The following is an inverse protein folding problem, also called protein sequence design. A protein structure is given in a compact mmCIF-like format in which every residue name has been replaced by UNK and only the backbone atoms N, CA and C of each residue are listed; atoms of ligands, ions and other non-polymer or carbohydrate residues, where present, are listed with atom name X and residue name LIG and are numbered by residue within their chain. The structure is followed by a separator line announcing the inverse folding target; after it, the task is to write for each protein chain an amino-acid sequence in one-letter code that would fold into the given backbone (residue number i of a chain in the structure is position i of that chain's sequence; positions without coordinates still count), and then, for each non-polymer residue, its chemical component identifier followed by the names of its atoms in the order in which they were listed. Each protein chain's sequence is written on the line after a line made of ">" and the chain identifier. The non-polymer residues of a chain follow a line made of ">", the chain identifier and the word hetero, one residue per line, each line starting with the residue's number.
data_IF_564475860149
#
_entry.id   IF_564475860149
#
_cell.length_a   1.000
_cell.length_b   1.000
_cell.length_c   1.000
_cell.angle_alpha   90.00
_cell.angle_beta   90.00
_cell.angle_gamma   90.00
#
_symmetry.space_group_name_H-M   'P 1'
#
loop_
_entity.id
_entity.type
_entity.pdbx_description
1 polymer ?
#
# COMPACT_ATOMS: atom_id res chain seq x y z
N UNK A 1 -17.80 -4.70 4.40
CA UNK A 1 -16.99 -4.10 3.69
C UNK A 1 -16.30 -2.58 3.86
N UNK A 2 -17.79 -1.78 4.26
CA UNK A 2 -17.03 -0.23 4.42
C UNK A 2 -16.15 -0.24 5.89
N UNK A 3 -16.25 -1.16 6.96
CA UNK A 3 -15.46 -0.67 8.34
C UNK A 3 -13.92 -1.41 7.46
N UNK A 4 -13.71 -1.97 6.37
CA UNK A 4 -12.54 -2.73 6.44
C UNK A 4 -11.75 -1.17 5.35
N UNK A 5 -12.18 -1.18 4.22
CA UNK A 5 -12.20 0.24 3.38
C UNK A 5 -12.03 1.27 4.28
N UNK A 6 -12.38 1.22 5.25
CA UNK A 6 -12.22 2.49 6.21
C UNK A 6 -10.90 2.57 7.25
N UNK A 7 -10.56 1.51 7.48
CA UNK A 7 -9.51 1.17 8.85
C UNK A 7 -8.04 0.99 7.20
N UNK A 8 -8.35 0.32 6.27
CA UNK A 8 -7.33 0.40 4.97
C UNK A 8 -7.54 2.29 4.79
N UNK A 9 -7.80 2.32 4.34
CA UNK A 9 -7.67 3.61 3.95
C UNK A 9 -6.83 4.95 5.16
N UNK A 10 -7.79 4.98 6.14
CA UNK A 10 -7.53 5.79 7.43
C UNK A 10 -6.00 5.08 8.05
N UNK A 11 -5.00 4.20 8.09
CA UNK A 11 -4.18 3.57 8.35
C UNK A 11 -3.30 4.15 7.30
N UNK A 12 -3.22 3.89 6.07
CA UNK A 12 -2.64 4.03 5.11
C UNK A 12 -2.16 5.32 5.35
N UNK A 13 -2.94 6.52 5.36
CA UNK A 13 -3.07 8.14 4.83
C UNK A 13 -1.91 8.65 6.18
N UNK A 14 -2.32 7.78 7.23
CA UNK A 14 -0.99 8.00 8.47
C UNK A 14 0.43 7.74 8.64
N UNK A 15 0.43 6.85 6.89
CA UNK A 15 2.07 6.52 7.38
C UNK A 15 2.53 7.53 6.01
N UNK A 16 3.84 7.78 6.24
CA UNK A 16 4.58 8.72 5.65
C UNK A 16 4.82 8.41 4.21
N UNK A 17 4.86 9.71 3.33
CA UNK A 17 4.58 9.41 1.88
C UNK A 17 3.35 8.57 1.05
N UNK A 18 2.82 8.14 1.85
CA UNK A 18 1.25 7.71 1.47
C UNK A 18 0.14 8.57 1.55
N UNK A 19 -0.43 8.59 0.56
CA UNK A 19 -1.96 9.18 -0.49
C UNK A 19 -2.45 8.40 -0.67
N UNK A 20 -4.02 8.21 0.05
CA UNK A 20 -5.29 6.53 -0.25
C UNK A 20 -6.23 7.41 -0.71
N UNK A 21 -6.61 7.49 -1.43
CA UNK A 21 -8.49 7.75 -1.39
C UNK A 21 -9.13 6.75 -1.21
N UNK A 22 -10.64 7.56 -0.88
CA UNK A 22 -11.45 5.92 -0.74
C UNK A 22 -11.80 5.31 -2.43
N UNK A 23 -11.64 3.66 -2.56
CA UNK A 23 -12.12 3.43 -3.80
C UNK A 23 -14.21 3.28 -3.80
N UNK A 24 -14.34 3.23 -4.62
CA UNK A 24 -15.78 3.44 -4.99
C UNK A 24 -15.98 1.58 -5.68
N UNK A 25 -16.86 0.86 -4.73
CA UNK A 25 -17.39 -0.73 -5.46
C UNK A 25 -16.15 -1.37 -5.31
N UNK A 26 -15.05 -1.19 -4.39
CA UNK A 26 -13.80 -2.14 -4.96
C UNK A 26 -13.24 -2.66 -4.07
N UNK A 27 -12.63 -3.39 -3.81
CA UNK A 27 -11.76 -4.33 -3.15
C UNK A 27 -10.42 -3.89 -2.81
N UNK A 28 -9.85 -3.21 -4.03
CA UNK A 28 -8.57 -2.87 -3.78
C UNK A 28 -8.22 -1.45 -3.75
N UNK A 29 -7.49 -0.95 -3.15
CA UNK A 29 -6.98 -0.07 -2.55
C UNK A 29 -5.59 0.91 -3.54
N UNK A 30 -5.52 1.52 -4.28
CA UNK A 30 -4.68 2.34 -5.48
C UNK A 30 -3.59 3.53 -4.22
N UNK A 31 -3.05 3.32 -3.48
CA UNK A 31 -2.53 4.38 -2.62
C UNK A 31 -1.26 5.00 -3.68
N UNK A 32 -1.05 6.35 -3.28
CA UNK A 32 0.15 7.21 -4.06
C UNK A 32 0.84 7.00 -2.88
N UNK A 33 2.67 5.87 -3.02
CA UNK A 33 3.36 6.11 -2.05
C UNK A 33 4.74 6.23 -2.27
N UNK A 34 5.26 7.39 -1.81
CA UNK A 34 6.27 8.24 -2.14
C UNK A 34 7.28 7.94 -1.44
N UNK A 35 8.68 7.21 -1.76
CA UNK A 35 9.61 6.95 -0.90
C UNK A 35 10.59 7.25 -1.79
N UNK A 36 11.42 8.76 -1.54
CA UNK A 36 13.07 9.21 -2.68
C UNK A 36 13.75 8.11 -3.09
N UNK A 37 14.23 7.69 -3.76
CA UNK A 37 15.10 6.75 -4.63
C UNK A 37 14.49 5.78 -4.95
N UNK A 38 13.21 5.39 -4.91
CA UNK A 38 12.29 4.19 -4.94
C UNK A 38 11.21 4.32 -6.04
N UNK A 39 11.28 3.28 -6.95
CA UNK A 39 10.32 3.30 -7.73
C UNK A 39 9.09 2.49 -7.82
N UNK A 40 7.61 2.57 -8.06
CA UNK A 40 6.36 1.44 -7.50
C UNK A 40 7.30 -0.38 -7.40
N UNK A 41 7.91 -0.50 -8.67
CA UNK A 41 8.41 -1.58 -8.86
C UNK A 41 9.32 -1.88 -7.81
N UNK A 42 10.10 -1.58 -7.35
CA UNK A 42 11.28 -1.73 -6.09
C UNK A 42 10.51 -1.76 -5.02
N UNK A 43 9.60 -0.79 -4.56
CA UNK A 43 8.61 -0.41 -3.63
C UNK A 43 8.17 -2.00 -3.16
N UNK A 44 7.10 -2.61 -4.65
CA UNK A 44 6.63 -3.41 -4.38
C UNK A 44 7.29 -4.82 -3.85
N UNK A 45 8.58 -5.06 -4.66
CA UNK A 45 9.36 -5.88 -4.27
C UNK A 45 10.29 -5.59 -2.68
N UNK A 46 10.30 -4.60 -1.97
CA UNK A 46 10.54 -4.89 -0.80
C UNK A 46 9.12 -4.76 0.37
N UNK A 47 8.23 -4.67 -0.15
CA UNK A 47 7.05 -4.82 0.25
C UNK A 47 6.82 -6.78 0.56
N UNK A 48 6.95 -6.84 -0.58
CA UNK A 48 7.54 -8.54 -0.86
C UNK A 48 8.48 -8.82 -0.29
N UNK A 49 9.25 -8.74 0.17
CA UNK A 49 10.42 -9.10 1.29
C UNK A 49 10.01 -9.50 2.57
N UNK A 50 9.35 -8.32 2.80
CA UNK A 50 8.93 -7.93 4.19
C UNK A 50 7.25 -9.07 4.19
N UNK A 51 7.10 -9.57 3.47
CA UNK A 51 5.62 -10.48 3.76
C UNK A 51 4.53 -9.67 3.18
N UNK A 52 4.39 -8.48 2.30
CA UNK A 52 3.18 -8.17 1.62
C UNK A 52 3.51 -8.01 -0.05
N UNK A 53 2.14 -8.59 -0.27
CA UNK A 53 2.01 -8.97 -1.71
C UNK A 53 0.92 -7.58 -2.19
N UNK A 54 1.71 -7.25 -3.14
CA UNK A 54 1.21 -5.94 -3.83
C UNK A 54 1.37 -6.31 -5.35
N UNK A 55 0.62 -4.88 -6.19
CA UNK A 55 0.95 -5.16 -7.21
C UNK A 55 2.07 -3.70 -7.66
N UNK A 56 2.89 -3.06 -8.40
CA UNK A 56 2.90 -2.02 -8.40
C UNK A 56 2.08 -1.17 -9.54
N UNK A 57 1.88 -0.20 -9.94
CA UNK A 57 1.06 0.85 -10.28
C UNK A 57 1.16 0.63 -12.05
N UNK A 58 2.19 0.36 -12.40
CA UNK A 58 2.67 0.35 -13.73
C UNK A 58 2.04 -0.54 -14.78
N UNK A 59 2.15 -1.69 -13.55
CA UNK A 59 1.32 -2.95 -14.21
C UNK A 59 0.26 -2.34 -14.86
N UNK A 60 -0.98 -1.50 -13.95
CA UNK A 60 -1.98 -1.07 -15.02
C UNK A 60 -1.58 0.32 -15.74
N UNK A 61 -0.09 0.42 -16.44
CA UNK A 61 0.13 1.55 -17.67
C UNK A 61 0.76 2.50 -16.53
N UNK A 62 1.60 3.07 -17.64
CA UNK A 62 2.58 4.42 -17.32
C UNK A 62 2.28 5.50 -16.45
N UNK A 63 1.05 5.60 -16.37
CA UNK A 63 0.15 6.85 -15.26
C UNK A 63 0.11 6.31 -13.88
N UNK A 64 0.57 4.91 -13.56
CA UNK A 64 0.55 4.13 -12.57
C UNK A 64 1.72 4.41 -11.31
N UNK A 65 2.92 4.84 -12.18
CA UNK A 65 4.38 4.95 -11.14
C UNK A 65 4.17 5.87 -10.17
N UNK A 66 4.41 5.52 -9.09
CA UNK A 66 4.22 6.30 -7.82
C UNK A 66 2.91 5.70 -7.13
N UNK A 67 2.00 4.60 -7.50
CA UNK A 67 1.49 4.19 -6.94
C UNK A 67 1.39 2.68 -6.74
N UNK A 68 0.54 2.29 -5.41
CA UNK A 68 0.70 -0.10 -5.35
C UNK A 68 -0.94 -0.20 -5.61
N UNK A 69 -0.62 -1.37 -6.01
CA UNK A 69 -2.30 -1.47 -5.25
C UNK A 69 -2.26 -2.83 -4.44
N UNK A 70 -3.08 -2.79 -3.33
CA UNK A 70 -3.43 -3.63 -2.73
C UNK A 70 -4.57 -4.56 -2.59
N UNK A 71 -4.97 -5.57 -2.11
CA UNK A 71 -6.21 -6.52 -2.33
C UNK A 71 -6.30 -7.05 -1.05
N UNK A 72 -7.38 -6.42 -0.39
CA UNK A 72 -7.88 -6.64 1.19
C UNK A 72 -8.70 -7.54 0.65
N UNK A 73 -9.15 -9.12 1.28
CA UNK A 73 -10.22 -9.90 0.94
C UNK A 73 -10.14 -10.68 1.94
N UNK A 74 -9.73 -10.38 3.17
CA UNK A 74 -9.34 -11.22 4.33
C UNK A 74 -9.68 -10.67 5.61
N UNK A 75 -9.81 -11.36 7.06
CA UNK A 75 -10.24 -10.71 8.20
C UNK A 75 -9.44 -9.04 8.42
N UNK A 76 -10.22 -8.43 9.26
CA UNK A 76 -9.73 -7.47 9.88
C UNK A 76 -8.10 -7.49 10.67
N UNK A 77 -7.93 -8.29 11.58
CA UNK A 77 -6.89 -8.91 11.81
C UNK A 77 -5.87 -9.21 10.89
N UNK A 78 -6.28 -10.06 9.66
CA UNK A 78 -5.18 -9.76 8.65
C UNK A 78 -4.55 -9.10 8.18
N UNK A 79 -5.74 -7.92 7.70
CA UNK A 79 -5.37 -6.39 7.36
C UNK A 79 -4.62 -5.83 7.94
N UNK A 80 -5.02 -5.48 9.76
CA UNK A 80 -3.87 -4.84 10.74
C UNK A 80 -2.41 -5.35 10.37
N UNK A 81 -2.34 -6.36 10.37
CA UNK A 81 -1.01 -6.84 10.36
C UNK A 81 -0.55 -6.57 8.86
N UNK A 82 -1.05 -7.17 8.00
CA UNK A 82 -0.31 -6.13 6.46
C UNK A 82 -0.51 -4.92 6.57
N UNK A 83 -1.22 -4.06 7.20
CA UNK A 83 -1.15 -2.84 7.63
C UNK A 83 0.69 -2.33 8.19
N UNK A 84 0.72 -3.04 9.18
CA UNK A 84 1.49 -3.04 10.05
C UNK A 84 2.92 -3.30 9.48
N UNK A 85 3.14 -4.43 8.30
CA UNK A 85 4.45 -5.05 7.85
C UNK A 85 4.60 -3.67 6.50
N UNK A 86 3.22 -3.18 6.14
CA UNK A 86 3.57 -1.81 5.30
C UNK A 86 4.36 -0.83 5.96
N UNK A 87 4.14 -0.74 6.97
CA UNK A 87 3.73 0.99 7.53
C UNK A 87 5.55 0.63 8.16
N UNK A 88 5.61 -0.78 8.85
CA UNK A 88 7.24 -0.89 8.71
C UNK A 88 8.83 -1.25 7.70
N UNK A 89 7.75 -1.47 6.37
CA UNK A 89 8.69 -1.05 5.67
C UNK A 89 8.95 0.11 5.03
N UNK A 90 8.12 0.94 5.30
CA UNK A 90 8.27 2.39 4.96
C UNK A 90 8.85 3.10 5.52
N UNK A 91 9.20 2.97 6.59
CA UNK A 91 9.62 3.15 7.60
C UNK A 91 11.47 3.18 7.25
N UNK A 92 11.37 1.63 7.63
CA UNK A 92 12.83 1.40 7.12
C UNK A 92 13.34 1.88 5.93
N UNK A 93 12.45 2.47 4.58
CA UNK A 93 13.23 2.51 3.45
C UNK A 93 13.40 4.32 3.64
N UNK A 94 12.28 4.96 4.34
CA UNK A 94 13.04 6.44 4.59
C UNK A 94 13.54 6.61 5.68
N UNK A 95 13.88 5.77 6.75
CA UNK A 95 14.88 6.36 7.38
C UNK A 95 16.84 5.90 7.06
N UNK A 96 16.82 5.52 5.35
CA UNK A 96 17.84 5.07 5.29
C UNK A 96 18.87 6.15 4.14
#
# INVERSE_FOLDING_TARGET
>A
FHARCNLIVDRLNTMPGVECHRPKGSIYVFPKVTVPGFTSEELAMELLRDGVLCSPGTAFGPSGEGHLRFAFTISQDDISKGLDLVEGTLNRLLSQ
#
